data_IF_768539022595
#
_entry.id   IF_768539022595
#
_cell.length_a   1.000
_cell.length_b   1.000
_cell.length_c   1.000
_cell.angle_alpha   90.00
_cell.angle_beta   90.00
_cell.angle_gamma   90.00
#
_symmetry.space_group_name_H-M   'P 1'
#
loop_
_entity.id
_entity.type
_entity.pdbx_description
1 polymer ?
#
# COMPACT_ATOMS: atom_id res chain seq x y z
N UNK A 1 -7.43 4.32 -33.33
CA UNK A 1 -7.40 4.35 -31.59
C UNK A 1 -6.51 2.81 -31.87
N UNK A 2 -5.31 2.27 -31.72
CA UNK A 2 -4.64 1.35 -32.07
C UNK A 2 -5.91 0.48 -31.58
N UNK A 3 -5.55 -1.76 -32.22
CA UNK A 3 -6.75 -2.58 -31.79
C UNK A 3 -6.19 -2.57 -30.05
N UNK A 4 -7.22 -2.87 -29.34
CA UNK A 4 -7.25 -3.47 -27.86
C UNK A 4 -6.89 -4.81 -28.14
N UNK A 5 -5.40 -5.00 -28.02
CA UNK A 5 -4.63 -6.01 -28.25
C UNK A 5 -4.29 -6.57 -26.97
N UNK A 6 -4.80 -7.80 -26.62
CA UNK A 6 -3.80 -8.65 -25.34
C UNK A 6 -2.10 -8.49 -25.15
N UNK A 7 -1.91 -8.29 -26.09
CA UNK A 7 -0.66 -7.80 -26.18
C UNK A 7 -0.26 -6.62 -25.10
N UNK A 8 -1.18 -5.59 -25.61
CA UNK A 8 -0.88 -3.93 -24.85
C UNK A 8 -1.69 -4.13 -23.83
N UNK A 9 -2.52 -4.85 -23.14
CA UNK A 9 -3.12 -5.23 -21.64
C UNK A 9 -1.66 -5.78 -20.79
N UNK A 10 -1.16 -7.08 -21.11
CA UNK A 10 -0.26 -7.43 -20.86
C UNK A 10 1.05 -6.57 -20.49
N UNK A 11 1.42 -5.58 -21.47
CA UNK A 11 2.60 -5.15 -21.40
C UNK A 11 1.98 -4.19 -20.17
N UNK A 12 1.50 -3.29 -20.55
CA UNK A 12 0.51 -2.06 -19.55
C UNK A 12 0.66 -2.75 -18.10
N UNK A 13 -0.01 -3.76 -18.01
CA UNK A 13 0.44 -4.70 -16.61
C UNK A 13 1.17 -4.61 -15.93
N UNK A 14 2.60 -5.61 -16.86
CA UNK A 14 3.68 -5.43 -16.22
C UNK A 14 4.55 -4.24 -16.16
N UNK A 15 4.08 -2.94 -17.12
CA UNK A 15 4.63 -1.26 -16.29
C UNK A 15 4.24 -1.42 -15.32
N UNK A 16 2.58 -1.55 -14.91
CA UNK A 16 2.11 -1.36 -13.72
C UNK A 16 2.51 -2.22 -12.59
N UNK A 17 3.14 -3.08 -12.75
CA UNK A 17 3.32 -4.40 -11.65
C UNK A 17 4.83 -3.59 -11.35
N UNK A 18 5.70 -3.51 -12.14
CA UNK A 18 7.12 -2.23 -11.73
C UNK A 18 7.16 -1.08 -10.57
N UNK A 19 5.81 -0.38 -11.30
CA UNK A 19 5.57 1.12 -10.21
C UNK A 19 5.19 0.32 -9.03
N UNK A 20 4.12 -0.83 -9.31
CA UNK A 20 3.56 -1.13 -7.41
C UNK A 20 4.09 -1.66 -6.56
N UNK A 21 5.45 -2.26 -7.42
CA UNK A 21 6.82 -2.99 -6.19
C UNK A 21 6.73 -2.09 -5.21
N UNK A 22 7.55 -0.97 -5.12
CA UNK A 22 8.27 -0.21 -4.62
C UNK A 22 7.10 0.32 -3.67
N UNK A 23 6.00 0.75 -4.37
CA UNK A 23 4.67 1.68 -3.55
C UNK A 23 4.16 0.57 -2.64
N UNK A 24 3.94 -0.59 -2.93
CA UNK A 24 2.98 -1.62 -1.91
C UNK A 24 4.04 -1.88 -0.96
N UNK A 25 5.39 -2.14 -0.93
CA UNK A 25 6.53 -2.50 0.40
C UNK A 25 6.61 -1.21 0.97
N UNK A 26 6.60 -0.14 0.46
CA UNK A 26 6.63 1.24 0.94
C UNK A 26 5.79 1.64 2.13
N UNK A 27 4.52 1.31 1.62
CA UNK A 27 3.31 1.26 2.24
C UNK A 27 2.77 -0.22 3.21
N UNK A 28 3.05 -1.10 2.97
CA UNK A 28 3.24 -2.10 3.57
C UNK A 28 3.91 -1.68 5.21
N UNK A 29 5.38 -1.31 4.93
CA UNK A 29 6.25 -0.86 5.76
C UNK A 29 5.50 0.07 6.85
N UNK A 30 4.81 1.56 5.87
CA UNK A 30 4.92 1.88 6.76
C UNK A 30 3.28 2.11 7.65
N UNK A 31 2.69 1.24 7.11
CA UNK A 31 1.35 0.73 8.13
C UNK A 31 1.97 0.25 9.21
N UNK A 32 2.84 -0.28 9.44
CA UNK A 32 3.29 -1.45 10.91
C UNK A 32 3.35 -2.46 10.81
N UNK A 33 2.39 -2.73 9.58
CA UNK A 33 2.05 -4.48 9.49
C UNK A 33 3.37 -5.48 8.67
N UNK A 34 3.86 -4.56 8.12
CA UNK A 34 5.21 -4.92 7.57
C UNK A 34 5.28 -5.19 5.78
N UNK A 35 5.93 -5.61 5.02
CA UNK A 35 6.25 -5.25 3.70
C UNK A 35 5.10 -6.30 3.30
N UNK A 36 5.24 -7.26 3.82
CA UNK A 36 4.29 -8.65 3.35
C UNK A 36 3.11 -8.65 2.95
N UNK A 37 2.35 -7.78 4.31
CA UNK A 37 0.69 -7.06 4.26
C UNK A 37 0.41 -6.25 3.21
N UNK A 38 1.83 -5.56 3.05
CA UNK A 38 1.39 -4.79 1.82
C UNK A 38 1.34 -5.53 -0.15
N UNK A 39 2.31 -6.26 -0.02
CA UNK A 39 2.29 -7.33 -1.33
C UNK A 39 1.29 -8.29 -1.33
N UNK A 40 0.39 -8.93 0.04
CA UNK A 40 -0.54 -9.35 -0.69
C UNK A 40 -1.90 -8.96 -0.80
N UNK A 41 -2.24 -7.26 -0.21
CA UNK A 41 -3.17 -6.46 -0.71
C UNK A 41 -2.66 -6.19 -1.87
N UNK A 42 -1.63 -5.74 -2.59
CA UNK A 42 -1.37 -5.46 -4.26
C UNK A 42 -2.10 -7.00 -4.73
N UNK A 43 -1.43 -7.76 -4.41
CA UNK A 43 -1.77 -9.19 -5.33
C UNK A 43 -3.45 -9.28 -5.41
N UNK A 44 -4.04 -9.59 -4.22
CA UNK A 44 -4.89 -10.18 -3.88
C UNK A 44 -6.44 -8.94 -4.59
N UNK A 45 -6.19 -7.42 -3.78
CA UNK A 45 -6.95 -6.88 -3.79
C UNK A 45 -6.71 -6.02 -5.70
N UNK A 46 -5.81 -6.02 -6.31
CA UNK A 46 -5.22 -5.44 -7.18
C UNK A 46 -6.24 -6.85 -8.59
N UNK A 47 -5.79 -7.89 -8.52
CA UNK A 47 -6.32 -9.18 -8.63
C UNK A 47 -8.23 -8.83 -8.75
N UNK A 48 -8.84 -9.05 -7.59
CA UNK A 48 -9.92 -8.76 -7.63
C UNK A 48 -10.85 -7.85 -8.05
N UNK A 49 -10.34 -6.73 -7.83
CA UNK A 49 -11.11 -5.26 -7.78
C UNK A 49 -10.80 -4.96 -9.62
N UNK A 50 -9.69 -5.85 -10.48
CA UNK A 50 -9.32 -5.63 -11.32
C UNK A 50 -10.39 -6.35 -12.77
N UNK A 51 -10.77 -7.49 -11.83
CA UNK A 51 -11.99 -9.13 -12.30
C UNK A 51 -13.05 -8.05 -12.32
N UNK A 52 -13.59 -7.40 -10.64
CA UNK A 52 -15.07 -7.61 -10.77
C UNK A 52 -15.76 -6.04 -11.23
N UNK A 53 -13.87 -5.37 -11.12
CA UNK A 53 -14.47 -3.48 -10.88
C UNK A 53 -15.22 -2.95 -12.21
N UNK A 54 -15.87 -1.46 -11.85
CA UNK A 54 -16.23 -0.76 -12.81
C UNK A 54 -15.09 0.18 -13.64
N UNK A 55 -14.22 0.10 -13.55
CA UNK A 55 -13.38 1.49 -13.67
C UNK A 55 -12.19 0.45 -15.03
N UNK A 56 -12.37 1.06 -16.26
CA UNK A 56 -11.36 0.84 -17.29
C UNK A 56 -10.01 1.02 -17.02
N UNK A 57 -9.22 0.08 -16.95
CA UNK A 57 -7.59 0.82 -16.52
C UNK A 57 -7.21 1.03 -15.68
N UNK A 58 -8.62 0.85 -14.28
CA UNK A 58 -7.78 0.85 -13.06
C UNK A 58 -6.75 0.21 -12.32
N UNK A 59 -5.83 0.60 -11.66
CA UNK A 59 -4.82 -0.66 -10.56
C UNK A 59 -5.53 -0.42 -9.11
N UNK A 60 -5.40 -1.08 -8.61
CA UNK A 60 -5.41 -1.08 -7.25
C UNK A 60 -4.51 -1.79 -6.59
N UNK A 61 -4.47 -1.20 -5.26
CA UNK A 61 -3.28 -1.49 -4.59
C UNK A 61 -3.19 -0.96 -3.32
N UNK A 62 -2.01 -0.89 -2.48
CA UNK A 62 -2.22 0.08 -1.17
C UNK A 62 -1.90 1.38 -1.52
N UNK A 63 -3.01 2.21 -0.82
CA UNK A 63 -2.25 4.04 -0.83
C UNK A 63 -2.02 4.29 0.09
N UNK A 64 -1.45 6.13 0.26
CA UNK A 64 -1.11 6.10 1.63
C UNK A 64 -2.02 6.59 2.26
N UNK A 65 -2.97 7.54 2.11
CA UNK A 65 -4.38 7.57 2.08
C UNK A 65 -4.66 6.49 3.81
N UNK A 66 -4.60 5.09 3.14
CA UNK A 66 -5.16 3.92 3.97
C UNK A 66 -4.32 3.41 4.84
N UNK A 67 -2.81 3.69 4.36
CA UNK A 67 -1.76 3.43 4.68
C UNK A 67 -1.33 4.36 5.91
N UNK A 68 -1.97 5.36 6.39
CA UNK A 68 -2.08 6.28 7.26
C UNK A 68 -2.71 6.09 8.22
N UNK A 69 -4.31 6.26 7.57
CA UNK A 69 -5.70 5.56 8.66
C UNK A 69 -5.04 4.16 9.34
N UNK A 70 -4.69 3.08 8.90
CA UNK A 70 -3.97 1.61 9.32
C UNK A 70 -3.07 1.94 10.01
N UNK A 71 -2.08 3.00 10.08
CA UNK A 71 -1.21 2.79 11.33
C UNK A 71 -1.61 3.39 12.53
N UNK A 72 -2.48 4.08 12.14
CA UNK A 72 -3.02 4.95 13.37
C UNK A 72 -3.80 3.30 14.13
N UNK A 73 -4.94 2.69 13.66
CA UNK A 73 -4.90 1.68 13.89
C UNK A 73 -3.89 0.68 14.77
N UNK A 74 -3.43 0.63 14.14
CA UNK A 74 -2.13 -0.44 14.31
C UNK A 74 -1.16 0.23 15.65
N UNK A 75 -1.25 1.17 16.04
CA UNK A 75 -0.45 1.57 16.95
C UNK A 75 -1.30 1.59 18.12
N UNK A 76 -2.84 1.89 18.06
CA UNK A 76 -4.22 1.94 18.85
C UNK A 76 -4.14 0.92 19.30
N UNK A 77 -4.40 -0.55 18.63
CA UNK A 77 -4.56 -2.12 18.62
C UNK A 77 -3.14 -2.33 19.67
N UNK A 78 -1.58 -2.28 19.19
CA UNK A 78 -0.38 -2.61 19.90
C UNK A 78 -0.47 -2.11 21.52
N UNK A 79 -1.46 -0.51 21.75
CA UNK A 79 -0.93 -0.09 23.24
C UNK A 79 -2.36 -0.82 23.52
N UNK A 80 -3.30 -1.08 23.08
CA UNK A 80 -4.59 -2.16 23.63
C UNK A 80 -3.94 -3.30 24.60
N UNK A 81 -3.55 -4.30 23.42
CA UNK A 81 -3.48 -5.62 23.35
C UNK A 81 -2.24 -6.24 23.60
N UNK A 82 -0.98 -5.12 24.14
CA UNK A 82 0.15 -4.69 24.66
C UNK A 82 1.34 -5.77 23.08
N UNK A 83 1.13 -6.32 21.98
CA UNK A 83 2.09 -6.22 21.01
C UNK A 83 1.19 -6.40 19.83
N UNK A 84 1.80 -6.72 18.40
CA UNK A 84 1.75 -6.69 17.17
C UNK A 84 1.23 -8.09 17.27
N UNK A 85 1.29 -9.28 17.44
CA UNK A 85 0.97 -10.00 17.13
C UNK A 85 -0.87 -10.58 17.97
N UNK A 86 -0.79 -10.06 19.03
CA UNK A 86 -2.50 -9.77 20.18
C UNK A 86 -3.02 -9.11 19.29
N UNK A 87 -2.45 -7.97 18.41
CA UNK A 87 -3.30 -6.83 17.75
C UNK A 87 -3.67 -7.47 16.75
N UNK A 88 -3.26 -8.63 15.85
CA UNK A 88 -3.39 -8.87 14.52
C UNK A 88 -4.96 -9.72 13.99
N UNK A 89 -5.25 -10.16 15.08
CA UNK A 89 -6.78 -11.22 14.97
C UNK A 89 -7.46 -9.50 14.87
N UNK A 90 -7.48 -8.56 15.44
CA UNK A 90 -8.80 -7.58 15.61
C UNK A 90 -8.36 -6.31 14.50
N UNK A 91 -7.22 -6.22 13.90
CA UNK A 91 -6.69 -5.24 12.78
C UNK A 91 -7.07 -6.38 11.50
N UNK A 92 -7.24 -7.68 11.28
CA UNK A 92 -7.76 -8.82 10.35
C UNK A 92 -9.15 -8.66 10.44
N UNK A 93 -10.36 -8.09 10.94
CA UNK A 93 -11.21 -8.28 11.83
C UNK A 93 -11.40 -6.89 11.22
N UNK A 94 -10.91 -5.83 11.12
CA UNK A 94 -11.36 -4.72 10.78
C UNK A 94 -10.89 -4.60 9.47
N UNK A 95 -10.14 -5.18 8.87
CA UNK A 95 -10.05 -4.98 7.30
C UNK A 95 -10.93 -6.01 6.17
N UNK A 96 -11.11 -6.96 7.35
CA UNK A 96 -12.51 -8.10 6.31
C UNK A 96 -13.54 -7.08 6.50
N UNK A 97 -13.93 -6.50 7.61
CA UNK A 97 -15.04 -5.76 8.18
C UNK A 97 -15.55 -4.66 6.89
N UNK A 98 -14.23 -3.73 6.78
CA UNK A 98 -14.28 -2.81 5.52
C UNK A 98 -14.33 -3.38 4.20
N UNK A 99 -13.82 -3.97 3.58
CA UNK A 99 -14.23 -4.49 2.58
C UNK A 99 -15.75 -5.00 2.59
N UNK A 100 -16.41 -5.89 3.64
CA UNK A 100 -18.00 -6.19 3.86
C UNK A 100 -18.73 -4.94 3.28
N UNK A 101 -17.98 -3.90 4.68
CA UNK A 101 -19.50 -2.36 4.11
C UNK A 101 -18.69 -1.41 2.95
N UNK A 102 -17.63 -1.50 2.66
CA UNK A 102 -17.41 -1.13 0.96
C UNK A 102 -18.39 -2.12 -0.21
N UNK A 103 -18.62 -3.20 0.34
CA UNK A 103 -19.38 -4.03 -0.88
C UNK A 103 -20.75 -3.42 -0.33
N UNK A 104 -21.08 -3.19 1.07
CA UNK A 104 -22.83 -2.88 1.22
C UNK A 104 -22.37 -1.26 0.40
N UNK A 105 -21.94 -0.66 0.05
CA UNK A 105 -22.09 0.82 -0.08
C UNK A 105 -22.25 0.70 -1.59
N UNK A 106 -21.34 -0.31 -2.47
CA UNK A 106 -21.87 -0.43 -3.80
C UNK A 106 -22.97 -1.56 -4.10
N UNK A 107 -23.57 -2.40 -3.52
CA UNK A 107 -25.13 -2.85 -3.35
C UNK A 107 -26.08 -1.73 -3.67
N UNK A 108 -25.82 -0.90 -1.99
CA UNK A 108 -27.12 -0.01 -2.08
C UNK A 108 -26.61 1.35 -2.54
N UNK A 109 -25.74 1.30 -3.46
CA UNK A 109 -26.07 2.49 -4.87
C UNK A 109 -25.58 3.71 -4.23
N UNK A 110 -24.57 3.52 -3.15
CA UNK A 110 -23.62 4.52 -2.66
C UNK A 110 -22.80 5.19 -3.51
N UNK A 111 -22.49 4.66 -4.45
CA UNK A 111 -20.79 4.94 -5.18
C UNK A 111 -21.22 6.68 -6.06
N UNK A 112 -22.26 6.24 -6.42
CA UNK A 112 -23.44 7.43 -7.20
C UNK A 112 -23.10 8.56 -6.01
N UNK A 113 -23.16 9.02 -5.05
CA UNK A 113 -22.99 9.98 -3.93
C UNK A 113 -21.93 10.53 -3.25
N UNK A 114 -20.71 9.90 -4.40
CA UNK A 114 -19.45 10.54 -3.90
C UNK A 114 -18.99 11.85 -4.69
N UNK A 115 -19.60 11.30 -5.71
CA UNK A 115 -19.67 13.03 -6.73
C UNK A 115 -20.52 14.14 -6.22
N UNK A 116 -20.89 14.22 -4.94
CA UNK A 116 -21.59 15.45 -4.43
C UNK A 116 -20.50 15.83 -2.76
N UNK A 117 -19.16 14.95 -2.63
CA UNK A 117 -18.42 15.12 -2.40
C UNK A 117 -17.83 17.21 -2.90
N UNK A 118 -17.70 17.91 -1.89
CA UNK A 118 -17.21 19.22 -2.24
C UNK A 118 -15.98 18.91 -2.32
N UNK A 119 -15.25 19.63 -3.71
CA UNK A 119 -13.72 19.28 -3.71
C UNK A 119 -12.77 20.00 -3.13
N UNK A 120 -13.26 20.83 -2.01
CA UNK A 120 -12.38 21.40 -1.02
C UNK A 120 -12.34 20.46 0.11
N UNK A 121 -13.16 19.30 0.29
CA UNK A 121 -13.36 18.11 0.84
C UNK A 121 -11.89 17.68 0.73
N UNK A 122 -11.66 16.67 -0.74
CA UNK A 122 -10.89 16.28 -1.17
C UNK A 122 -9.56 16.64 -0.93
N UNK A 123 -9.48 17.93 -1.49
CA UNK A 123 -8.39 18.52 -1.17
C UNK A 123 -7.58 18.91 0.14
N UNK A 124 -8.57 19.39 1.04
CA UNK A 124 -7.89 19.10 2.36
C UNK A 124 -7.33 17.64 2.99
N UNK A 125 -8.43 17.02 2.55
CA UNK A 125 -8.45 15.33 2.91
C UNK A 125 -6.96 14.85 2.48
N UNK A 126 -6.54 15.23 1.10
CA UNK A 126 -5.15 14.79 0.57
C UNK A 126 -4.44 15.52 0.80
N UNK A 127 -4.22 16.70 1.27
CA UNK A 127 -3.52 17.90 1.55
C UNK A 127 -2.50 17.22 3.47
N UNK A 128 -3.92 17.05 3.81
CA UNK A 128 -3.94 16.07 5.36
C UNK A 128 -2.85 15.41 5.59
N UNK A 129 -3.49 14.04 4.60
CA UNK A 129 -2.58 12.71 4.24
C UNK A 129 -1.34 13.12 4.18
N UNK A 130 -1.01 13.67 2.89
CA UNK A 130 0.71 14.06 2.38
C UNK A 130 1.33 14.41 3.61
N UNK A 131 0.86 15.69 4.20
CA UNK A 131 1.34 16.20 5.65
C UNK A 131 1.69 15.34 6.45
N UNK A 132 0.67 14.07 6.68
CA UNK A 132 1.15 13.41 8.28
C UNK A 132 2.04 11.91 7.85
N UNK A 133 2.06 12.07 6.35
CA UNK A 133 3.07 10.70 5.58
C UNK A 133 4.55 11.68 5.66
N UNK A 134 4.78 12.95 5.42
CA UNK A 134 6.11 13.49 5.43
C UNK A 134 6.39 13.70 7.14
N UNK A 135 5.58 13.52 7.78
CA UNK A 135 5.92 13.70 9.10
C UNK A 135 6.18 12.26 9.47
N UNK A 136 5.26 11.14 9.31
CA UNK A 136 5.64 9.88 9.37
C UNK A 136 7.17 9.14 9.13
N UNK A 137 7.59 9.75 7.65
CA UNK A 137 8.75 9.29 7.51
C UNK A 137 10.00 10.05 7.98
N UNK A 138 9.78 11.23 8.97
CA UNK A 138 10.89 11.67 9.54
C UNK A 138 11.66 11.05 10.38
N UNK A 139 11.33 10.01 11.02
CA UNK A 139 12.65 9.17 11.53
C UNK A 139 13.50 7.94 10.79
N UNK A 140 12.64 7.81 9.51
CA UNK A 140 12.83 7.15 8.56
C UNK A 140 14.12 7.83 7.98
N UNK A 141 13.96 9.24 7.35
CA UNK A 141 14.49 9.99 6.66
C UNK A 141 16.66 9.85 7.41
N UNK A 142 16.02 10.08 8.96
CA UNK A 142 17.41 10.06 9.93
C UNK A 142 17.83 8.62 10.10
N UNK A 143 17.40 8.04 9.51
CA UNK A 143 17.61 6.61 10.24
C UNK A 143 17.66 6.19 11.71
N UNK A 144 16.81 6.34 12.09
CA UNK A 144 16.24 6.47 13.38
C UNK A 144 14.97 5.86 14.29
N UNK A 145 15.04 5.06 14.76
CA UNK A 145 14.21 4.14 15.37
C UNK A 145 12.92 5.21 15.65
N UNK A 146 11.52 5.21 15.71
CA UNK A 146 10.79 6.04 16.07
C UNK A 146 10.87 6.26 17.73
N UNK A 147 11.08 4.95 18.73
CA UNK A 147 10.47 4.70 19.98
C UNK A 147 9.53 4.96 20.43
N UNK A 148 9.29 5.53 21.69
CA UNK A 148 8.26 6.13 22.20
C UNK A 148 7.22 7.32 21.45
N UNK A 149 8.09 7.80 20.18
CA UNK A 149 7.24 9.04 19.51
C UNK A 149 6.82 8.46 18.36
N UNK A 150 5.44 7.72 19.09
CA UNK A 150 4.80 6.87 17.80
C UNK A 150 3.74 7.67 16.94
N UNK A 151 3.21 8.95 17.64
CA UNK A 151 1.76 9.71 16.83
C UNK A 151 2.55 10.82 16.33
N UNK A 152 1.64 11.65 15.57
CA UNK A 152 2.39 11.98 14.72
C UNK A 152 2.70 13.55 15.29
N UNK A 153 2.06 13.83 16.47
CA UNK A 153 2.43 15.02 17.09
C UNK A 153 3.50 14.84 18.17
N UNK A 154 3.62 13.79 18.18
CA UNK A 154 4.85 13.41 19.72
C UNK A 154 6.52 13.46 18.35
N UNK A 155 6.44 12.90 17.32
CA UNK A 155 7.16 13.17 16.65
C UNK A 155 7.37 14.83 16.22
N UNK A 156 6.64 15.35 15.76
CA UNK A 156 6.93 16.72 15.62
C UNK A 156 7.64 17.35 16.72
N UNK A 157 7.45 17.29 17.84
CA UNK A 157 7.79 18.01 19.01
C UNK A 157 9.31 17.52 19.55
N UNK A 158 8.97 16.44 19.23
CA UNK A 158 10.58 15.39 19.24
C UNK A 158 11.53 15.67 18.45
N UNK A 159 11.15 16.45 17.18
CA UNK A 159 12.39 16.57 15.97
C UNK A 159 13.99 16.46 16.31
N UNK A 160 14.14 17.42 17.51
CA UNK A 160 15.45 17.64 17.74
C UNK A 160 16.31 15.96 18.20
N UNK A 161 14.91 15.43 18.75
CA UNK A 161 15.46 13.29 19.09
C UNK A 161 16.35 13.58 17.72
N UNK A 162 15.20 13.32 16.58
CA UNK A 162 15.56 12.30 15.24
C UNK A 162 16.68 12.83 14.80
N UNK A 163 17.43 14.18 14.95
CA UNK A 163 18.15 15.04 14.26
C UNK A 163 19.72 14.60 14.98
N UNK A 164 19.69 14.47 16.37
CA UNK A 164 20.62 14.52 17.19
C UNK A 164 21.15 13.21 17.05
N UNK A 165 20.55 12.19 16.93
CA UNK A 165 20.73 10.68 16.69
C UNK A 165 20.84 10.31 15.23
N UNK A 166 20.81 11.10 14.37
CA UNK A 166 20.50 10.84 12.86
C UNK A 166 21.84 10.23 12.41
N UNK A 167 21.61 9.02 11.69
CA UNK A 167 22.63 8.73 10.66
C UNK A 167 22.41 9.47 9.26
N UNK A 168 23.58 10.34 9.05
CA UNK A 168 23.47 11.36 7.76
C UNK A 168 23.51 10.65 6.50
N UNK A 169 23.90 9.29 6.46
CA UNK A 169 24.03 8.48 5.45
C UNK A 169 22.31 8.25 4.93
N UNK A 170 21.35 8.20 6.06
CA UNK A 170 20.52 7.81 5.86
C UNK A 170 19.86 8.86 4.89
N UNK A 171 19.75 9.75 5.69
CA UNK A 171 19.62 11.35 5.34
C UNK A 171 19.66 11.59 3.58
N UNK A 172 20.82 11.56 2.94
CA UNK A 172 21.69 11.61 2.04
C UNK A 172 20.62 10.83 0.78
N UNK A 173 20.75 9.09 1.38
CA UNK A 173 19.48 8.24 0.60
C UNK A 173 18.43 9.20 0.25
N UNK A 174 17.69 9.68 1.01
CA UNK A 174 16.07 10.08 1.03
C UNK A 174 16.38 11.41 -0.04
N UNK A 175 17.30 12.39 0.56
CA UNK A 175 17.63 13.43 -0.46
C UNK A 175 18.23 12.77 -1.97
N UNK A 176 18.54 11.75 -1.77
CA UNK A 176 19.12 11.01 -3.39
C UNK A 176 17.90 10.91 -4.28
N UNK A 177 16.89 9.53 -2.83
CA UNK A 177 16.18 9.23 -3.74
C UNK A 177 14.98 10.18 -4.38
N UNK A 178 14.56 11.29 -3.71
CA UNK A 178 13.77 12.44 -3.73
C UNK A 178 14.24 12.90 -5.39
N UNK A 179 15.62 13.11 -5.38
CA UNK A 179 16.42 14.05 -6.77
C UNK A 179 16.61 12.91 -7.68
N UNK A 180 16.51 11.85 -7.87
CA UNK A 180 15.89 10.43 -8.96
C UNK A 180 15.16 10.69 -9.25
N UNK A 181 13.77 10.69 -8.42
CA UNK A 181 12.63 10.93 -8.64
C UNK A 181 12.19 12.03 -9.76
N UNK A 182 12.95 13.31 -9.35
CA UNK A 182 12.66 14.11 -10.21
C UNK A 182 13.03 14.91 -11.43
N UNK A 183 14.81 14.25 -11.60
CA UNK A 183 15.95 14.32 -12.10
C UNK A 183 15.63 13.13 -13.37
N UNK A 184 15.80 12.10 -12.90
CA UNK A 184 15.69 10.90 -13.40
C UNK A 184 14.57 10.76 -15.03
N UNK A 185 12.94 11.38 -14.48
CA UNK A 185 12.21 11.88 -15.71
C UNK A 185 12.32 12.82 -16.96
N UNK A 186 13.40 13.08 -16.79
CA UNK A 186 14.02 14.68 -17.37
C UNK A 186 15.37 13.67 -18.83
N UNK A 187 15.44 12.30 -18.07
CA UNK A 187 16.64 11.66 -18.95
C UNK A 187 15.91 10.72 -19.81
N UNK A 188 14.65 9.84 -19.42
CA UNK A 188 13.92 8.89 -19.57
C UNK A 188 12.58 8.44 -19.02
N UNK A 189 11.27 8.49 -19.71
CA UNK A 189 10.41 8.42 -18.96
C UNK A 189 9.60 6.77 -19.56
N UNK A 190 10.46 6.04 -20.08
CA UNK A 190 10.05 4.81 -20.40
C UNK A 190 10.42 4.13 -18.77
N UNK A 191 11.29 4.07 -18.13
CA UNK A 191 11.25 3.60 -17.13
C UNK A 191 10.93 4.45 -15.54
N UNK A 192 10.01 3.87 -15.11
CA UNK A 192 9.87 4.31 -13.83
C UNK A 192 10.76 5.24 -12.41
N UNK A 193 10.40 6.18 -12.26
CA UNK A 193 11.97 6.79 -11.63
C UNK A 193 11.90 6.26 -10.41
N UNK A 194 10.64 5.52 -9.59
CA UNK A 194 11.01 5.19 -8.35
C UNK A 194 11.94 3.76 -8.39
N UNK A 195 11.30 3.25 -9.79
CA UNK A 195 12.23 1.77 -9.80
C UNK A 195 13.68 1.84 -9.36
N UNK A 196 13.80 3.29 -9.94
CA UNK A 196 15.23 3.21 -10.41
C UNK A 196 16.10 3.62 -9.43
N UNK A 197 15.57 4.64 -8.63
CA UNK A 197 15.81 5.05 -6.88
C UNK A 197 15.97 3.48 -6.12
N UNK A 198 15.36 2.80 -6.22
CA UNK A 198 15.31 1.33 -5.37
C UNK A 198 16.53 0.88 -5.99
N UNK A 199 16.37 0.55 -7.22
CA UNK A 199 17.59 -0.39 -7.68
C UNK A 199 18.71 0.19 -7.55
N UNK A 200 19.10 1.29 -7.66
CA UNK A 200 20.46 2.27 -7.91
C UNK A 200 20.99 2.42 -6.10
N UNK A 201 19.81 2.77 -5.66
CA UNK A 201 20.81 3.07 -4.21
C UNK A 201 20.53 1.64 -3.57
N UNK A 202 19.63 1.16 -3.93
CA UNK A 202 19.84 -0.46 -2.72
C UNK A 202 21.32 -1.25 -2.92
N UNK A 203 21.73 -1.17 -4.76
CA UNK A 203 23.17 -1.65 -5.32
C UNK A 203 23.97 -0.93 -4.49
N UNK A 204 23.56 0.74 -4.46
CA UNK A 204 25.05 0.99 -3.61
C UNK A 204 24.97 1.07 -2.65
N UNK A 205 23.90 0.82 -1.66
CA UNK A 205 23.86 0.06 0.01
C UNK A 205 24.55 -1.25 -0.14
N UNK A 206 24.57 -2.02 -1.00
CA UNK A 206 24.60 -3.29 -0.58
C UNK A 206 26.37 -3.72 -1.08
N UNK A 207 26.85 -3.26 -2.22
CA UNK A 207 27.97 -3.29 -2.76
C UNK A 207 29.08 -2.28 -2.21
N UNK A 208 28.40 -1.45 -1.51
CA UNK A 208 29.46 -0.39 -0.81
C UNK A 208 29.30 -0.89 0.75
N UNK A 209 28.54 -1.70 1.25
CA UNK A 209 28.01 -2.45 2.63
C UNK A 209 28.18 -1.08 3.70
N UNK A 210 26.90 -0.06 3.29
CA UNK A 210 26.71 0.93 3.73
C UNK A 210 25.96 0.87 4.91
N UNK A 211 26.58 1.33 6.43
CA UNK A 211 26.08 1.72 7.30
C UNK A 211 24.37 2.11 7.71
N UNK A 212 23.58 1.62 6.77
CA UNK A 212 21.61 2.14 6.55
C UNK A 212 21.03 0.71 7.07
N UNK A 213 20.04 0.95 7.60
CA UNK A 213 18.81 0.28 7.79
C UNK A 213 18.58 -0.49 6.98
N UNK A 214 18.21 -1.69 6.47
CA UNK A 214 18.02 -2.42 5.42
C UNK A 214 16.52 -3.10 5.62
N UNK A 215 15.83 -3.08 5.14
CA UNK A 215 14.62 -3.91 4.92
C UNK A 215 15.16 -5.31 4.62
N UNK A 216 15.02 -6.14 5.96
CA UNK A 216 14.92 -7.64 5.96
C UNK A 216 14.63 -8.36 5.13
N UNK A 217 15.11 -9.54 4.89
CA UNK A 217 14.43 -10.49 4.00
C UNK A 217 12.78 -10.88 4.54
N UNK A 218 12.09 -10.97 4.12
CA UNK A 218 10.45 -11.57 4.33
C UNK A 218 10.34 -12.48 3.41
N UNK A 219 9.75 -13.71 4.20
CA UNK A 219 9.20 -14.81 3.29
C UNK A 219 7.76 -14.46 2.81
N UNK A 220 7.39 -14.63 1.46
CA UNK A 220 5.50 -14.57 1.19
C UNK A 220 5.33 -16.02 0.79
N UNK A 221 5.21 -16.87 2.22
CA UNK A 221 4.96 -18.24 1.90
C UNK A 221 3.08 -18.09 2.35
N UNK A 222 2.64 -18.96 1.66
CA UNK A 222 0.72 -19.55 1.83
C UNK A 222 0.61 -20.06 3.03
N UNK A 223 1.65 -20.57 3.72
CA UNK A 223 1.58 -21.14 5.23
C UNK A 223 1.32 -19.91 6.32
N UNK A 224 1.33 -18.53 5.61
CA UNK A 224 1.44 -17.41 6.96
C UNK A 224 -0.03 -16.92 6.67
N UNK A 225 -0.85 -17.09 5.93
CA UNK A 225 -2.46 -16.78 6.16
C UNK A 225 -3.00 -17.54 6.77
N UNK A 226 -2.73 -16.51 7.92
CA UNK A 226 -3.23 -16.37 9.03
C UNK A 226 -5.01 -15.94 9.08
N UNK A 227 -6.16 -16.70 9.60
CA UNK A 227 -7.33 -17.09 9.31
C UNK A 227 -7.66 -16.30 10.93
N UNK A 228 -8.58 -15.43 10.29
CA UNK A 228 -9.14 -14.82 12.10
C UNK A 228 -9.53 -15.87 12.55
N UNK A 229 -9.13 -15.75 14.28
CA UNK A 229 -9.28 -15.89 15.26
C UNK A 229 -10.79 -15.33 16.14
N UNK A 230 -11.68 -16.25 15.62
CA UNK A 230 -12.89 -15.12 16.10
C UNK A 230 -13.23 -15.43 17.86
N UNK A 231 -12.15 -15.90 18.09
CA UNK A 231 -12.62 -15.92 19.52
C UNK A 231 -12.48 -14.69 20.74
N UNK A 232 -11.51 -13.55 20.15
CA UNK A 232 -11.15 -12.33 20.81
C UNK A 232 -12.56 -11.65 20.93
N UNK A 233 -13.77 -11.91 19.98
CA UNK A 233 -14.26 -10.64 19.27
C UNK A 233 -15.83 -10.45 20.03
N UNK A 234 -15.64 -11.00 21.60
CA UNK A 234 -16.64 -11.02 22.45
C UNK A 234 -16.87 -10.01 22.91
N UNK A 235 -16.10 -9.21 22.91
CA UNK A 235 -16.28 -7.43 24.09
C UNK A 235 -17.16 -6.74 23.35
N UNK A 236 -17.73 -5.98 24.07
CA UNK A 236 -18.89 -5.11 23.00
C UNK A 236 -18.07 -3.65 22.96
N UNK A 237 -16.98 -3.07 24.01
CA UNK A 237 -16.59 -2.11 23.95
C UNK A 237 -15.55 -2.20 22.29
N UNK A 238 -14.62 -3.77 22.29
CA UNK A 238 -13.54 -3.83 20.50
C UNK A 238 -14.46 -3.85 19.61
N UNK A 239 -16.01 -4.46 19.69
CA UNK A 239 -16.80 -4.64 18.93
C UNK A 239 -17.12 -2.99 18.06
N UNK A 240 -17.04 -2.28 18.95
CA UNK A 240 -17.43 -0.69 18.28
C UNK A 240 -16.56 -0.11 17.71
N UNK A 241 -15.25 -0.28 18.74
CA UNK A 241 -13.62 0.26 17.78
C UNK A 241 -14.01 -0.20 16.49
N UNK A 242 -13.89 -1.71 16.12
CA UNK A 242 -13.76 -2.41 14.93
C UNK A 242 -14.88 -1.83 14.15
N UNK A 243 -15.98 -1.60 13.88
CA UNK A 243 -16.88 -1.08 13.20
C UNK A 243 -16.68 0.41 12.96
N UNK A 244 -16.21 1.26 13.84
CA UNK A 244 -16.05 2.46 13.48
C UNK A 244 -14.44 2.52 12.93
N UNK A 245 -13.43 1.71 13.03
CA UNK A 245 -12.36 1.60 12.20
C UNK A 245 -12.38 1.05 10.83
N UNK A 246 -13.40 0.48 11.01
CA UNK A 246 -13.53 -0.59 9.27
C UNK A 246 -14.67 0.47 8.22
N UNK A 247 -15.67 0.88 8.99
CA UNK A 247 -16.14 1.70 8.70
C UNK A 247 -15.35 2.94 7.97
N UNK A 248 -14.40 3.72 8.36
CA UNK A 248 -13.89 4.86 8.18
C UNK A 248 -13.04 4.79 7.10
N UNK A 249 -11.95 3.41 7.15
CA UNK A 249 -11.41 2.54 6.40
C UNK A 249 -12.50 2.46 4.70
N UNK A 250 -13.26 2.00 4.93
CA UNK A 250 -14.51 1.34 3.93
C UNK A 250 -14.98 3.13 3.56
N UNK A 251 -15.08 4.20 3.88
CA UNK A 251 -14.87 5.31 3.19
C UNK A 251 -13.92 5.96 2.57
N UNK A 252 -12.62 5.75 3.43
CA UNK A 252 -11.77 6.28 2.65
C UNK A 252 -11.68 5.34 1.51
N UNK A 253 -11.36 4.43 1.09
CA UNK A 253 -11.28 3.40 0.09
C UNK A 253 -12.33 3.74 -1.00
N UNK A 254 -13.45 4.11 -0.83
CA UNK A 254 -14.13 4.49 -1.46
C UNK A 254 -13.89 5.85 -2.15
N UNK A 255 -13.63 6.72 -1.16
CA UNK A 255 -13.39 8.15 -2.31
C UNK A 255 -12.48 7.97 -2.85
N UNK A 256 -11.30 7.45 -2.08
CA UNK A 256 -9.47 7.00 -3.12
C UNK A 256 -9.80 6.89 -4.47
N UNK A 257 -10.91 5.28 -4.18
CA UNK A 257 -10.93 4.83 -5.31
C UNK A 257 -11.90 5.27 -6.40
N UNK A 258 -13.38 6.19 -6.31
CA UNK A 258 -13.70 6.98 -7.32
C UNK A 258 -13.26 8.14 -7.77
N UNK A 259 -12.51 8.95 -6.89
CA UNK A 259 -11.43 9.84 -7.79
C UNK A 259 -10.44 9.08 -8.55
N UNK A 260 -9.50 7.74 -8.01
CA UNK A 260 -9.03 7.15 -9.62
C UNK A 260 -9.94 6.96 -10.32
N UNK A 261 -11.01 6.87 -10.61
CA UNK A 261 -12.23 6.02 -11.69
C UNK A 261 -11.88 7.82 -11.94
N UNK A 262 -12.56 8.91 -11.75
CA UNK A 262 -12.55 9.81 -12.50
C UNK A 262 -11.41 10.40 -13.62
N UNK A 263 -10.43 9.83 -12.36
CA UNK A 263 -8.75 10.51 -13.35
C UNK A 263 -8.74 9.32 -14.40
N UNK A 264 -8.97 7.80 -14.61
CA UNK A 264 -8.82 6.65 -15.21
C UNK A 264 -9.72 7.34 -16.34
N UNK A 265 -11.19 7.92 -16.15
CA UNK A 265 -11.78 8.16 -17.21
C UNK A 265 -11.75 9.36 -18.52
N UNK A 266 -11.38 10.33 -17.71
CA UNK A 266 -10.61 11.19 -17.99
C UNK A 266 -9.45 11.15 -19.29
N UNK A 267 -8.67 10.70 -18.82
CA UNK A 267 -7.43 9.65 -19.52
C UNK A 267 -8.20 8.71 -20.63
N UNK A 268 -9.26 7.72 -20.46
CA UNK A 268 -9.49 6.86 -21.24
C UNK A 268 -10.22 6.85 -22.14
N UNK A 269 -11.09 8.37 -21.97
CA UNK A 269 -12.36 9.18 -22.55
C UNK A 269 -13.68 7.81 -22.26
N UNK A 270 -13.60 7.26 -21.05
CA UNK A 270 -14.85 6.45 -20.59
C UNK A 270 -15.58 6.95 -19.48
N UNK A 271 -16.26 5.83 -19.42
CA UNK A 271 -17.31 6.32 -17.99
C UNK A 271 -17.30 5.04 -17.54
N UNK A 272 -17.00 4.86 -15.85
CA UNK A 272 -17.37 3.99 -15.07
C UNK A 272 -17.99 3.46 -14.18
N UNK A 273 -18.44 2.57 -13.57
CA UNK A 273 -19.40 2.07 -12.80
C UNK A 273 -19.32 2.04 -11.23
N UNK A 274 -19.42 3.53 -10.78
CA UNK A 274 -18.94 3.52 -9.25
C UNK A 274 -19.12 2.42 -8.18
N UNK A 275 -20.84 1.95 -8.43
CA UNK A 275 -21.36 0.95 -7.61
C UNK A 275 -20.54 -0.43 -7.81
N UNK A 276 -20.45 -0.92 -9.20
CA UNK A 276 -20.06 -2.01 -9.45
C UNK A 276 -18.36 -1.59 -9.35
N UNK A 277 -17.62 -0.45 -9.18
CA UNK A 277 -16.12 -0.47 -8.72
C UNK A 277 -16.54 -0.71 -7.20
N UNK A 278 -17.02 -0.11 -6.68
CA UNK A 278 -16.90 -0.02 -4.74
C UNK A 278 -17.60 -2.03 -4.77
N UNK A 279 -18.29 -2.53 -5.44
CA UNK A 279 -18.32 -3.61 -4.91
C UNK A 279 -16.74 -4.86 -5.49
N UNK A 280 -16.14 -4.38 -6.22
CA UNK A 280 -14.98 -4.94 -7.13
C UNK A 280 -13.76 -5.03 -5.97
N UNK A 281 -13.84 -3.45 -4.98
CA UNK A 281 -12.80 -2.82 -3.94
C UNK A 281 -13.21 -3.74 -2.97
N UNK A 282 -14.41 -3.43 -2.37
CA UNK A 282 -15.37 -4.17 -1.44
C UNK A 282 -14.67 -5.71 -1.39
N UNK A 283 -14.93 -6.26 -2.33
CA UNK A 283 -14.58 -8.14 -1.75
C UNK A 283 -13.12 -7.89 -2.18
N UNK A 284 -12.37 -7.36 -3.20
CA UNK A 284 -10.80 -7.38 -2.78
C UNK A 284 -10.33 -7.41 -1.54
N UNK A 285 -10.95 -5.96 -0.93
CA UNK A 285 -10.47 -6.04 0.08
C UNK A 285 -10.51 -6.85 1.47
N UNK A 286 -12.06 -7.82 1.47
CA UNK A 286 -12.22 -8.78 2.14
C UNK A 286 -11.21 -9.63 2.00
N UNK A 287 -11.28 -10.39 0.32
CA UNK A 287 -10.16 -11.39 0.65
C UNK A 287 -8.93 -10.69 0.70
N UNK A 288 -8.41 -9.45 1.23
CA UNK A 288 -6.57 -8.89 1.28
C UNK A 288 -6.31 -8.94 2.81
N UNK A 289 -7.92 -9.09 3.41
CA UNK A 289 -8.14 -8.72 5.09
C UNK A 289 -8.02 -10.32 5.36
N UNK A 290 -8.71 -10.81 4.60
CA UNK A 290 -8.59 -12.10 5.34
C UNK A 290 -7.50 -13.64 5.08
N UNK A 291 -6.83 -12.69 4.25
CA UNK A 291 -5.09 -13.31 3.72
C UNK A 291 -3.99 -12.15 4.24
N UNK A 292 -4.49 -11.68 5.58
CA UNK A 292 -3.37 -11.22 5.80
C UNK A 292 -2.55 -10.05 5.51
N UNK A 293 -3.20 -9.36 4.83
CA UNK A 293 -3.01 -8.14 3.41
C UNK A 293 -3.95 -7.13 5.08
N UNK A 294 -3.72 -5.70 4.19
CA UNK A 294 -4.76 -4.56 4.48
C UNK A 294 -5.52 -4.20 3.30
N UNK A 295 -6.82 -3.31 4.05
CA UNK A 295 -7.40 -2.72 2.93
C UNK A 295 -6.24 -1.40 2.29
N UNK A 296 -6.74 -1.37 0.77
CA UNK A 296 -6.13 -0.45 0.04
C UNK A 296 -7.26 0.05 -1.10
N UNK A 297 -6.46 0.52 -1.92
CA UNK A 297 -8.17 1.26 -3.07
C UNK A 297 -7.34 1.37 -4.32
N UNK A 298 -8.47 2.40 -5.41
CA UNK A 298 -7.76 2.58 -6.79
C UNK A 298 -6.58 3.53 -5.98
N UNK A 299 -5.12 3.09 -7.21
CA UNK A 299 -4.06 3.50 -6.85
C UNK A 299 -3.82 4.56 -7.90
N UNK A 300 -3.92 5.94 -7.79
CA UNK A 300 -4.03 6.87 -9.22
C UNK A 300 -2.72 6.82 -9.73
N UNK A 301 -1.37 6.64 -8.82
CA UNK A 301 0.16 6.78 -10.12
C UNK A 301 -0.13 5.52 -10.81
N UNK A 302 -0.59 4.35 -10.17
CA UNK A 302 -0.32 2.90 -10.70
C UNK A 302 -1.30 3.02 -12.42
N UNK A 303 -2.30 3.48 -11.81
CA UNK A 303 -3.91 3.78 -12.40
C UNK A 303 -3.20 4.63 -13.81
N UNK A 304 -2.66 5.98 -13.74
CA UNK A 304 -2.05 6.43 -14.41
C UNK A 304 -0.70 5.47 -15.15
N UNK A 305 -0.08 5.18 -14.69
CA UNK A 305 1.09 4.31 -14.96
C UNK A 305 0.69 3.29 -16.42
N UNK A 306 -0.01 2.46 -16.02
CA UNK A 306 -1.15 1.29 -16.62
C UNK A 306 -1.66 2.11 -18.18
N UNK A 307 -2.88 3.53 -17.40
CA UNK A 307 -3.25 3.58 -19.01
C UNK A 307 -2.47 4.52 -20.07
N UNK A 308 -1.08 5.34 -19.44
CA UNK A 308 0.01 5.64 -20.13
C UNK A 308 0.69 4.30 -21.00
N UNK A 309 0.88 3.26 -20.22
CA UNK A 309 0.98 2.19 -21.11
C UNK A 309 0.19 1.70 -21.78
N UNK A 310 -0.80 2.36 -22.10
CA UNK A 310 -1.91 1.66 -23.09
C UNK A 310 -2.92 0.32 -22.57
N UNK A 311 -2.82 0.03 -21.22
CA UNK A 311 -4.23 -0.41 -20.63
C UNK A 311 -5.40 0.31 -20.29
N UNK A 312 -6.56 -0.20 -21.01
CA UNK A 312 -7.69 0.37 -21.15
C UNK A 312 -8.95 -0.94 -20.68
N UNK A 313 -8.41 -2.32 -20.40
CA UNK A 313 -9.37 -3.11 -19.76
C UNK A 313 -9.09 -3.60 -18.50
N UNK A 314 -9.84 -4.45 -18.33
CA UNK A 314 -9.66 -5.73 -16.45
C UNK A 314 -8.37 -6.34 -16.71
N UNK A 315 -8.07 -6.49 -18.25
CA UNK A 315 -6.98 -7.15 -18.53
C UNK A 315 -5.26 -6.89 -17.61
N UNK A 316 -5.37 -5.38 -18.36
CA UNK A 316 -4.12 -4.84 -17.89
C UNK A 316 -4.01 -5.16 -16.04
N UNK A 317 -5.12 -4.81 -15.42
CA UNK A 317 -5.12 -5.02 -13.83
C UNK A 317 -4.74 -6.18 -13.28
N UNK A 318 -5.57 -7.28 -13.90
CA UNK A 318 -5.52 -8.34 -13.26
C UNK A 318 -3.72 -9.08 -13.95
N UNK A 319 -3.28 -8.63 -15.03
CA UNK A 319 -1.57 -8.76 -15.40
C UNK A 319 -1.17 -8.18 -14.42
N UNK A 320 -1.26 -6.90 -13.86
CA UNK A 320 -0.44 -6.65 -12.89
C UNK A 320 -0.18 -7.25 -11.56
N UNK A 321 -1.33 -8.08 -11.57
CA UNK A 321 -1.51 -8.22 -9.72
C UNK A 321 -0.72 -9.62 -10.26
N UNK A 322 -0.72 -10.11 -11.43
CA UNK A 322 0.13 -11.57 -12.24
C UNK A 322 1.50 -11.35 -11.98
N UNK A 323 2.15 -10.43 -12.72
CA UNK A 323 3.24 -9.81 -12.88
C UNK A 323 3.84 -9.67 -11.87
N UNK A 324 3.15 -8.80 -10.81
CA UNK A 324 3.94 -8.57 -9.66
C UNK A 324 3.98 -10.02 -8.81
N UNK A 325 3.32 -10.76 -8.42
CA UNK A 325 3.31 -12.34 -7.60
C UNK A 325 4.43 -13.12 -8.78
N UNK A 326 5.06 -12.90 -9.88
CA UNK A 326 6.13 -13.39 -10.56
C UNK A 326 7.29 -12.68 -10.33
N UNK A 327 7.28 -11.67 -10.19
CA UNK A 327 8.16 -10.64 -9.93
C UNK A 327 8.95 -10.49 -8.74
N UNK A 328 8.10 -11.01 -7.56
CA UNK A 328 8.22 -11.13 -6.37
C UNK A 328 8.91 -12.45 -5.84
N UNK A 329 8.21 -13.48 -6.46
CA UNK A 329 8.93 -14.80 -6.44
C UNK A 329 10.46 -14.86 -6.78
N UNK A 330 10.73 -14.14 -8.23
CA UNK A 330 11.87 -14.20 -8.36
C UNK A 330 12.92 -13.78 -7.69
N UNK A 331 12.39 -12.41 -7.45
CA UNK A 331 13.69 -11.63 -6.47
C UNK A 331 13.74 -12.50 -5.20
N UNK A 332 13.09 -13.54 -4.60
CA UNK A 332 13.13 -14.59 -3.50
C UNK A 332 13.88 -15.37 -3.60
N UNK A 333 13.45 -16.05 -5.04
CA UNK A 333 14.70 -17.12 -5.22
C UNK A 333 16.10 -16.91 -5.58
N UNK A 334 16.67 -15.18 -5.49
CA UNK A 334 17.65 -15.18 -5.73
C UNK A 334 18.77 -14.77 -4.53
N UNK A 335 17.36 -14.42 -3.39
CA UNK A 335 18.37 -14.69 -2.06
C UNK A 335 18.52 -15.84 -1.61
N UNK A 336 17.85 -17.13 -1.57
CA UNK A 336 17.32 -18.14 -0.92
C UNK A 336 18.29 -19.21 -1.51
N UNK A 337 19.16 -19.32 -2.48
CA UNK A 337 20.02 -19.77 -3.22
C UNK A 337 21.54 -19.48 -2.84
N UNK A 338 21.58 -18.47 -1.80
CA UNK A 338 22.86 -17.93 -1.26
C UNK A 338 22.91 -18.71 -0.16
N UNK A 339 22.07 -18.35 0.27
CA UNK A 339 21.95 -18.91 1.93
C UNK A 339 22.05 -20.22 2.27
N UNK A 340 23.82 -20.81 2.34
CA UNK A 340 24.39 -21.76 2.58
C UNK A 340 25.38 -21.17 3.70
N UNK A 341 24.80 -20.70 4.69
CA UNK A 341 25.84 -20.15 5.69
C UNK A 341 25.58 -18.83 6.25
N UNK A 342 25.53 -19.01 8.30
CA UNK A 342 25.23 -18.03 8.80
C UNK A 342 24.11 -17.20 9.37
N UNK A 343 23.75 -17.55 10.21
CA UNK A 343 22.97 -16.56 10.84
C UNK A 343 22.28 -15.32 10.93
N UNK A 344 21.30 -15.42 10.45
CA UNK A 344 19.97 -14.07 10.30
C UNK A 344 18.97 -14.17 11.04
N UNK A 345 19.74 -12.86 12.26
CA UNK A 345 18.69 -12.53 13.29
C UNK A 345 17.68 -12.62 12.55
N UNK A 346 16.20 -13.17 12.96
CA UNK A 346 14.88 -12.92 12.61
C UNK A 346 14.66 -11.42 13.30
N UNK A 347 14.07 -10.53 12.23
CA UNK A 347 13.87 -9.07 13.35
C UNK A 347 12.88 -9.79 13.91
N UNK A 348 12.98 -9.58 15.56
CA UNK A 348 12.47 -10.34 16.86
C UNK A 348 11.59 -9.43 17.03
N UNK A 349 10.09 -9.49 16.59
CA UNK A 349 8.77 -8.30 16.54
C UNK A 349 8.38 -8.09 18.48
N UNK A 350 9.27 -8.86 19.41
CA UNK A 350 9.49 -8.74 20.59
C UNK A 350 10.04 -7.49 20.73
N UNK A 351 10.21 -5.89 20.37
CA UNK A 351 10.73 -4.89 20.27
C UNK A 351 9.77 -3.76 19.45
N UNK A 352 8.87 -3.94 19.55
CA UNK A 352 7.72 -2.94 19.34
C UNK A 352 6.87 -2.36 21.13
#
# INVERSE_FOLDING_TARGET
MEPKTIKTELLAGLTSAVVTIPVAIAYGYASGLGPYAGFISAIVLGFVAALIGGTSGQISCPTGALTVAISVFVVTEIEIQGSLEAALPVLMAIFVLAGIIQLFFGLLKLGENIQYIPFSVISGFMSGVGLIIIVIQIPNSFGVEPGIYVSVISKLINIAFFFNQANWLAFVFVVSTVGIIYVFPKITKKIPSSLVALLTLTGLAYFFELNIDVLGTFSVELSQFNLISIDQLIYAETFLRIIIAAASLAFIASVNTLLTSVVADKMTNSVHNSNQELIGQGIGNLFAGFLGGFTGSGATACAVANIQAGGRNRISGMSTAFFFTNISHLGWRFHSSDSLGSDFRYYDFHRL
#
